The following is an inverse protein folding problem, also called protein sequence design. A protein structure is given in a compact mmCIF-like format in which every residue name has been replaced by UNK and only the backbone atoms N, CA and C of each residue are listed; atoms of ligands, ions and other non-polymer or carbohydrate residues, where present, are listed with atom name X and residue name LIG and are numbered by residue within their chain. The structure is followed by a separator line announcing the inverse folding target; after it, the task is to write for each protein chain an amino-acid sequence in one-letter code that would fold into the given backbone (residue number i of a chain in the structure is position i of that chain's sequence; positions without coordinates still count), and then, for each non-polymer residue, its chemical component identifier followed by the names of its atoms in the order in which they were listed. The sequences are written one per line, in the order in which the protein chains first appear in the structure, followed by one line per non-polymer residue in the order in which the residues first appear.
data_IF_908587722119
#
_entry.id   IF_908587722119
#
_cell.length_a   1.000
_cell.length_b   1.000
_cell.length_c   1.000
_cell.angle_alpha   90.00
_cell.angle_beta   90.00
_cell.angle_gamma   90.00
#
_symmetry.space_group_name_H-M   'P 1'
#
loop_
_entity.id
_entity.type
_entity.pdbx_description
1 polymer ?
#
# COMPACT_ATOMS: atom_id res chain seq x y z
N UNK A 1 10.27 -26.22 19.56
CA UNK A 1 9.66 -24.41 19.64
C UNK A 1 9.14 -23.74 18.76
N UNK A 2 8.40 -23.61 18.86
CA UNK A 2 6.87 -23.28 17.80
C UNK A 2 7.89 -21.74 17.29
N UNK A 3 7.70 -21.20 15.90
CA UNK A 3 8.26 -20.28 15.97
C UNK A 3 7.25 -19.17 15.49
N UNK A 4 6.50 -18.44 16.39
CA UNK A 4 6.25 -17.12 16.07
C UNK A 4 6.85 -16.28 15.29
N UNK A 5 5.73 -15.21 14.58
CA UNK A 5 6.39 -14.20 13.55
C UNK A 5 6.74 -13.33 14.64
N UNK A 6 7.89 -12.26 14.29
CA UNK A 6 8.81 -11.18 14.82
C UNK A 6 8.15 -10.09 14.52
N UNK A 7 7.16 -9.95 13.09
CA UNK A 7 6.72 -8.89 12.89
C UNK A 7 5.44 -8.89 12.39
N UNK A 8 4.74 -7.63 12.11
CA UNK A 8 3.18 -8.12 11.39
C UNK A 8 3.98 -6.70 10.15
N UNK A 9 3.14 -7.35 9.01
CA UNK A 9 3.19 -5.97 7.65
C UNK A 9 1.80 -5.81 7.60
N UNK A 10 1.43 -4.53 7.66
CA UNK A 10 -0.34 -4.35 7.82
C UNK A 10 0.14 -3.39 6.20
N UNK A 11 -1.51 -2.82 5.75
CA UNK A 11 -1.90 -1.69 5.25
C UNK A 11 -2.98 -1.79 4.20
N UNK A 12 -3.34 -0.60 3.13
CA UNK A 12 -3.85 -0.27 2.48
C UNK A 12 -3.59 -0.54 1.03
N UNK A 13 -4.31 -0.95 0.00
CA UNK A 13 -4.69 -0.27 -1.19
C UNK A 13 -5.67 0.04 -2.13
N UNK A 14 -5.47 1.13 -2.30
CA UNK A 14 -6.45 2.38 -2.96
C UNK A 14 -6.36 2.70 -4.17
N UNK A 15 -7.30 2.76 -4.88
CA UNK A 15 -7.33 2.60 -6.62
C UNK A 15 -8.06 4.13 -7.03
N UNK A 16 -7.86 5.12 -7.00
CA UNK A 16 -8.67 6.43 -7.59
C UNK A 16 -8.51 6.26 -9.22
N UNK A 17 -9.60 6.25 -9.78
CA UNK A 17 -10.31 6.46 -10.88
C UNK A 17 -10.22 7.87 -11.39
N UNK A 18 -9.48 8.26 -12.21
CA UNK A 18 -9.73 9.72 -13.07
C UNK A 18 -10.37 9.42 -14.70
N UNK A 19 -11.39 10.11 -14.80
CA UNK A 19 -12.23 9.85 -15.99
C UNK A 19 -12.57 11.34 -16.59
N UNK A 20 -11.48 11.94 -17.37
CA UNK A 20 -12.02 13.49 -17.90
C UNK A 20 -11.76 13.02 -20.09
N UNK A 21 -13.02 13.12 -19.92
CA UNK A 21 -13.38 13.01 -21.60
C UNK A 21 -12.89 11.34 -21.94
N UNK A 22 -12.46 11.49 -23.18
CA UNK A 22 -11.77 10.06 -23.34
C UNK A 22 -9.90 9.18 -23.05
N UNK A 23 -9.84 10.25 -21.81
CA UNK A 23 -8.75 9.97 -21.07
C UNK A 23 -9.21 9.09 -19.82
N UNK A 24 -8.70 7.90 -19.93
CA UNK A 24 -9.05 7.09 -18.33
C UNK A 24 -7.67 7.22 -17.51
N UNK A 25 -7.43 7.14 -16.75
CA UNK A 25 -6.31 7.20 -15.58
C UNK A 25 -6.55 6.52 -14.22
N UNK A 26 -5.84 5.38 -14.05
CA UNK A 26 -6.01 4.82 -12.70
C UNK A 26 -4.82 4.62 -11.96
N UNK A 27 -5.16 5.67 -10.77
CA UNK A 27 -3.64 5.75 -9.49
C UNK A 27 -3.73 4.59 -8.71
N UNK A 28 -3.39 4.02 -8.07
CA UNK A 28 -2.91 2.77 -7.27
C UNK A 28 -2.20 3.79 -6.08
N UNK A 29 -2.79 3.83 -4.71
CA UNK A 29 -1.57 4.16 -3.52
C UNK A 29 -1.77 2.69 -3.10
N UNK A 30 -0.20 2.54 -2.15
CA UNK A 30 -0.23 1.12 -1.70
C UNK A 30 0.59 2.32 0.09
N UNK A 31 -0.02 1.83 0.74
CA UNK A 31 0.35 2.18 2.27
C UNK A 31 0.40 0.85 3.12
N UNK A 32 1.79 0.61 3.38
CA UNK A 32 2.44 -0.11 4.34
C UNK A 32 3.21 0.01 5.64
N UNK A 33 3.10 -0.69 6.80
CA UNK A 33 3.40 -0.32 8.06
C UNK A 33 4.34 -1.67 8.73
N UNK A 34 5.19 -1.68 8.84
CA UNK A 34 5.31 -2.71 9.79
C UNK A 34 5.83 -2.59 11.37
N UNK A 35 5.30 -3.68 12.05
CA UNK A 35 5.08 -3.37 13.20
C UNK A 35 5.66 -4.84 13.76
N UNK A 36 6.69 -4.76 15.00
CA UNK A 36 7.57 -5.67 15.99
C UNK A 36 6.27 -6.21 17.05
N UNK A 37 5.96 -7.57 16.84
CA UNK A 37 5.04 -7.83 17.47
C UNK A 37 5.16 -7.70 18.89
N UNK A 38 7.08 -8.17 19.29
CA UNK A 38 6.76 -8.04 21.13
C UNK A 38 6.84 -6.92 21.78
N UNK A 39 7.19 -5.86 20.72
CA UNK A 39 7.30 -4.60 21.37
C UNK A 39 6.42 -3.56 20.88
N UNK A 40 5.39 -4.41 20.06
CA UNK A 40 4.35 -3.38 19.37
C UNK A 40 4.74 -2.20 18.96
N UNK A 41 5.86 -1.76 18.65
CA UNK A 41 6.82 -0.52 17.80
C UNK A 41 6.83 -0.78 16.37
N UNK A 42 5.99 0.73 15.52
CA UNK A 42 5.88 0.62 14.50
C UNK A 42 7.94 1.04 14.00
N UNK A 43 8.01 -0.04 13.38
CA UNK A 43 9.37 -0.09 12.48
C UNK A 43 9.97 0.60 11.65
N UNK A 44 9.06 0.24 11.07
CA UNK A 44 8.50 1.06 9.10
C UNK A 44 7.45 1.16 8.85
N UNK A 45 7.79 2.70 8.08
CA UNK A 45 6.28 3.05 7.43
C UNK A 45 6.75 3.16 5.71
N UNK A 46 5.82 2.88 4.82
CA UNK A 46 6.46 3.17 3.65
C UNK A 46 4.91 3.60 2.57
N UNK A 47 5.02 4.38 1.97
CA UNK A 47 4.34 4.95 0.45
C UNK A 47 4.48 5.02 -0.41
N UNK A 48 3.31 3.88 -1.65
CA UNK A 48 3.86 3.96 -3.17
C UNK A 48 2.87 4.33 -3.58
N UNK A 49 2.76 5.60 -4.74
CA UNK A 49 1.83 5.69 -5.64
C UNK A 49 2.55 5.28 -7.35
N UNK A 50 1.38 5.00 -8.08
CA UNK A 50 1.60 3.99 -9.01
C UNK A 50 0.63 5.01 -10.23
N UNK A 51 0.70 5.82 -10.90
CA UNK A 51 -0.31 6.49 -11.88
C UNK A 51 -0.45 5.91 -12.98
N UNK A 52 -1.41 4.78 -13.79
CA UNK A 52 -1.26 4.12 -14.86
C UNK A 52 -2.33 4.83 -15.91
N UNK A 53 -1.86 5.71 -16.72
CA UNK A 53 -2.80 6.60 -17.78
C UNK A 53 -3.47 5.15 -19.20
N UNK A 54 -4.57 5.00 -18.52
CA UNK A 54 -5.17 4.12 -20.10
C UNK A 54 -5.52 5.02 -21.16
N UNK A 55 -5.21 5.12 -22.39
CA UNK A 55 -5.57 5.44 -23.45
C UNK A 55 -6.16 4.49 -23.92
N UNK A 56 -7.69 4.83 -24.94
CA UNK A 56 -8.25 4.09 -25.62
C UNK A 56 -7.66 4.29 -27.09
#
# INVERSE_FOLDING_TARGET
LENGADYILQGSINSIVDAYKKKKSVTYQVNLELTNIETNEVVWMGDKKIAKLVKN
#
